data_IF_196568697794
#
_entry.id   IF_196568697794
#
_cell.length_a   1.000
_cell.length_b   1.000
_cell.length_c   1.000
_cell.angle_alpha   90.00
_cell.angle_beta   90.00
_cell.angle_gamma   90.00
#
_symmetry.space_group_name_H-M   'P 1'
#
loop_
_entity.id
_entity.type
_entity.pdbx_description
1 polymer ?
#
# COMPACT_ATOMS: atom_id res chain seq x y z
N UNK A 1 -14.90 8.90 -7.39
CA UNK A 1 -14.32 7.94 -8.62
C UNK A 1 -14.45 6.85 -7.43
N UNK A 2 -14.38 5.79 -8.55
CA UNK A 2 -14.44 4.18 -7.71
C UNK A 2 -13.11 3.29 -7.89
N UNK A 3 -13.25 2.81 -6.68
CA UNK A 3 -11.80 2.55 -6.53
C UNK A 3 -12.33 0.56 -6.71
N UNK A 4 -11.17 0.27 -7.85
CA UNK A 4 -11.19 -1.10 -8.56
C UNK A 4 -10.33 -2.41 -7.37
N UNK A 5 -9.94 -1.37 -6.59
CA UNK A 5 -9.05 -2.03 -5.45
C UNK A 5 -7.42 -3.08 -5.98
N UNK A 6 -7.37 -2.21 -6.98
CA UNK A 6 -5.80 -2.19 -7.71
C UNK A 6 -5.02 -1.52 -7.86
N UNK A 7 -5.62 -0.24 -7.28
CA UNK A 7 -5.00 1.29 -6.97
C UNK A 7 -3.77 1.28 -6.63
N UNK A 8 -2.60 1.89 -6.94
CA UNK A 8 -1.77 2.46 -5.98
C UNK A 8 -1.94 3.96 -5.48
N UNK A 9 -1.42 4.95 -4.55
CA UNK A 9 -1.60 5.69 -3.77
C UNK A 9 -0.81 6.58 -5.01
N UNK A 10 -0.12 6.56 -6.08
CA UNK A 10 0.17 7.59 -6.94
C UNK A 10 -0.77 7.21 -8.16
N UNK A 11 -1.62 6.21 -8.56
CA UNK A 11 -2.58 6.23 -9.23
C UNK A 11 -4.17 7.15 -8.83
N UNK A 12 -4.00 6.61 -7.61
CA UNK A 12 -5.25 7.57 -7.13
C UNK A 12 -5.21 8.93 -7.02
N UNK A 13 -3.82 9.19 -6.48
CA UNK A 13 -4.07 10.84 -6.42
C UNK A 13 -3.51 11.36 -7.79
N UNK A 14 -3.43 10.73 -8.72
CA UNK A 14 -3.28 11.75 -10.21
C UNK A 14 -4.48 11.35 -10.59
N UNK A 15 -5.63 10.49 -10.87
CA UNK A 15 -7.23 10.56 -10.52
C UNK A 15 -7.95 11.48 -9.77
N UNK A 16 -7.58 11.95 -9.01
CA UNK A 16 -7.96 12.30 -7.73
C UNK A 16 -7.54 14.09 -8.23
N UNK A 17 -6.54 14.21 -8.25
CA UNK A 17 -5.87 15.39 -8.72
C UNK A 17 -6.84 16.50 -9.91
N UNK A 18 -6.69 14.86 -11.18
CA UNK A 18 -7.27 15.63 -12.10
C UNK A 18 -9.06 16.30 -11.91
N UNK A 19 -9.76 15.19 -11.21
CA UNK A 19 -11.20 15.26 -10.93
C UNK A 19 -11.41 16.41 -9.84
N UNK A 20 -10.58 16.65 -9.11
CA UNK A 20 -10.36 17.65 -8.12
C UNK A 20 -10.16 19.28 -9.14
N UNK A 21 -9.10 19.43 -9.92
CA UNK A 21 -9.46 20.64 -11.06
C UNK A 21 -10.74 20.64 -11.70
N UNK A 22 -10.84 19.42 -12.33
CA UNK A 22 -11.63 19.92 -13.22
C UNK A 22 -13.15 20.27 -12.45
N UNK A 23 -13.73 19.68 -11.50
CA UNK A 23 -14.57 19.94 -10.33
C UNK A 23 -14.43 21.48 -9.77
N UNK A 24 -13.34 21.75 -9.51
CA UNK A 24 -13.00 23.15 -9.04
C UNK A 24 -13.68 24.11 -9.96
N UNK A 25 -13.10 23.96 -11.68
CA UNK A 25 -13.28 25.13 -12.76
C UNK A 25 -14.68 25.05 -12.90
N UNK A 26 -15.28 23.76 -12.72
CA UNK A 26 -16.52 23.87 -12.98
C UNK A 26 -17.52 24.67 -12.13
N UNK A 27 -17.14 24.61 -10.64
CA UNK A 27 -17.89 25.45 -9.73
C UNK A 27 -17.02 26.70 -9.38
N UNK A 28 -16.28 27.37 -9.73
CA UNK A 28 -15.44 28.11 -9.53
C UNK A 28 -16.13 29.60 -9.96
N UNK A 29 -17.07 29.85 -10.88
CA UNK A 29 -17.86 30.79 -10.96
C UNK A 29 -18.90 31.14 -9.94
N UNK A 30 -19.78 30.01 -9.07
CA UNK A 30 -20.46 29.73 -8.86
C UNK A 30 -20.32 29.85 -7.16
N UNK A 31 -19.14 29.87 -6.98
CA UNK A 31 -18.55 30.33 -5.72
C UNK A 31 -18.15 31.55 -5.53
N UNK A 32 -17.58 32.20 -6.69
CA UNK A 32 -17.38 33.67 -6.74
C UNK A 32 -18.82 34.43 -6.41
N UNK A 33 -19.80 33.96 -7.17
CA UNK A 33 -20.81 34.90 -7.06
C UNK A 33 -21.99 34.48 -5.64
N UNK A 34 -21.42 33.15 -5.44
CA UNK A 34 -22.30 33.04 -4.03
C UNK A 34 -23.67 32.20 -4.21
N UNK A 35 -23.42 31.92 -5.54
CA UNK A 35 -24.55 30.80 -5.84
C UNK A 35 -24.29 29.07 -5.37
N UNK A 36 -22.96 28.85 -5.07
CA UNK A 36 -22.93 27.12 -4.50
C UNK A 36 -23.53 27.64 -2.98
N UNK A 37 -24.60 26.73 -2.76
CA UNK A 37 -25.32 25.88 -1.48
C UNK A 37 -24.21 25.20 -0.43
N UNK A 38 -23.73 25.04 0.31
CA UNK A 38 -22.97 24.91 1.50
C UNK A 38 -23.66 23.53 2.07
N UNK A 39 -23.51 22.31 2.03
CA UNK A 39 -23.85 20.99 2.79
C UNK A 39 -23.42 21.12 3.86
N UNK A 40 -23.77 21.05 4.92
CA UNK A 40 -23.53 20.85 6.75
C UNK A 40 -22.65 19.00 6.65
N UNK A 41 -21.58 18.80 7.16
CA UNK A 41 -20.92 16.90 7.63
C UNK A 41 -21.92 16.89 8.77
N UNK A 42 -22.03 15.55 8.43
CA UNK A 42 -22.47 14.73 9.55
C UNK A 42 -21.16 14.45 10.66
N UNK A 43 -21.20 15.06 11.66
CA UNK A 43 -19.85 14.38 12.23
C UNK A 43 -20.03 12.60 13.18
N UNK A 44 -20.70 12.48 12.79
CA UNK A 44 -21.02 10.68 13.04
C UNK A 44 -20.68 10.13 12.08
N UNK A 45 -20.25 10.40 10.97
CA UNK A 45 -20.06 9.79 10.12
C UNK A 45 -18.24 10.56 9.43
N UNK A 46 -17.67 10.93 10.27
CA UNK A 46 -16.13 11.89 10.15
C UNK A 46 -15.67 10.64 10.46
N UNK A 47 -14.41 10.61 10.18
CA UNK A 47 -13.29 9.95 10.24
C UNK A 47 -11.73 10.64 10.03
N UNK A 48 -10.88 10.20 11.11
CA UNK A 48 -9.56 10.47 11.24
C UNK A 48 -8.73 10.19 9.97
N UNK A 49 -7.70 10.91 9.42
CA UNK A 49 -6.91 10.36 8.55
C UNK A 49 -5.64 11.25 9.34
N UNK A 50 -4.72 10.03 10.14
CA UNK A 50 -3.44 10.52 10.39
C UNK A 50 -2.59 10.98 9.19
N UNK A 51 -1.19 11.84 9.31
CA UNK A 51 -0.07 12.02 8.87
C UNK A 51 0.68 10.97 8.81
N UNK A 52 1.14 10.58 7.87
CA UNK A 52 1.95 9.09 7.72
C UNK A 52 3.51 9.80 8.38
N UNK A 53 4.12 8.53 9.04
CA UNK A 53 5.71 8.64 9.39
C UNK A 53 6.14 7.35 9.11
N UNK A 54 7.80 7.29 8.93
CA UNK A 54 8.27 6.49 8.45
C UNK A 54 8.13 4.78 8.89
N UNK A 55 7.41 5.27 10.44
CA UNK A 55 7.32 3.72 11.04
C UNK A 55 6.03 3.09 10.79
N UNK A 56 4.86 4.05 10.35
CA UNK A 56 4.09 3.58 9.85
C UNK A 56 4.24 2.43 8.52
N UNK A 57 5.28 2.78 7.68
CA UNK A 57 5.74 1.95 6.70
C UNK A 57 6.12 0.09 7.39
N UNK A 58 6.43 0.12 8.40
CA UNK A 58 6.85 -1.36 9.12
C UNK A 58 5.76 -2.32 8.94
N UNK A 59 6.05 -3.46 8.30
CA UNK A 59 4.75 -4.77 7.72
C UNK A 59 4.86 -5.67 9.19
N UNK A 60 3.54 -5.25 9.86
CA UNK A 60 3.50 -6.45 10.55
C UNK A 60 2.68 -7.81 10.65
N UNK A 61 3.28 -8.78 10.64
CA UNK A 61 2.82 -9.84 10.03
C UNK A 61 1.67 -10.35 11.31
N UNK A 62 1.82 -9.50 11.89
CA UNK A 62 0.51 -10.27 12.67
C UNK A 62 -0.69 -9.67 12.30
N UNK A 63 -0.84 -8.99 11.21
CA UNK A 63 -2.14 -8.12 10.19
C UNK A 63 -2.78 -9.20 9.68
N UNK A 64 -4.27 -9.12 8.88
CA UNK A 64 -4.30 -10.12 8.16
C UNK A 64 -3.72 -9.94 6.45
N UNK A 65 -3.40 -10.86 5.89
CA UNK A 65 -3.34 -10.89 4.37
C UNK A 65 -3.50 -9.55 3.79
N UNK A 66 -5.27 -8.91 3.89
CA UNK A 66 -5.69 -8.20 2.87
C UNK A 66 -5.21 -6.79 3.26
N UNK A 67 -4.74 -6.52 4.59
CA UNK A 67 -4.47 -5.47 5.34
C UNK A 67 -2.76 -5.20 4.90
N UNK A 68 -2.26 -6.33 4.69
CA UNK A 68 -0.69 -5.73 4.28
C UNK A 68 -0.55 -5.56 2.95
N UNK A 69 -1.51 -6.38 2.36
CA UNK A 69 -1.48 -6.25 0.65
C UNK A 69 -2.07 -4.55 0.46
N UNK A 70 -3.35 -4.07 0.97
CA UNK A 70 -3.73 -2.71 1.01
C UNK A 70 -2.49 -2.19 1.25
N UNK A 71 -1.77 -2.18 2.55
CA UNK A 71 -0.38 -1.39 2.82
C UNK A 71 0.23 -1.33 1.80
N UNK A 72 0.90 -2.15 1.49
CA UNK A 72 1.67 -2.26 0.09
C UNK A 72 1.59 -1.32 -0.93
N UNK A 73 0.01 -1.47 -0.98
CA UNK A 73 -0.26 -0.27 -2.41
C UNK A 73 -0.49 1.26 -1.95
N UNK A 74 -0.99 1.25 -0.75
CA UNK A 74 -1.32 2.63 -0.27
C UNK A 74 0.25 2.89 0.25
N UNK A 75 1.19 2.42 0.29
CA UNK A 75 2.74 3.01 1.29
C UNK A 75 3.82 3.27 -0.19
N UNK A 76 3.04 2.64 -1.46
CA UNK A 76 4.29 2.83 -2.44
C UNK A 76 4.89 3.89 -2.40
N UNK A 77 5.63 4.10 -2.68
CA UNK A 77 6.73 5.13 -2.69
C UNK A 77 7.43 6.05 -1.43
N UNK A 78 5.97 6.22 -0.70
CA UNK A 78 6.26 6.88 1.13
C UNK A 78 5.06 6.39 1.79
N UNK A 79 5.23 6.22 3.41
CA UNK A 79 6.78 5.60 3.98
C UNK A 79 7.57 4.21 3.32
N UNK A 80 6.90 3.33 2.43
CA UNK A 80 7.87 1.99 1.98
C UNK A 80 7.29 0.92 3.09
N UNK A 81 6.64 -0.26 2.23
CA UNK A 81 6.49 -1.08 3.69
C UNK A 81 7.65 -2.21 3.36
N UNK A 82 8.18 -1.68 4.66
CA UNK A 82 9.36 -2.44 5.39
C UNK A 82 9.24 -3.32 6.05
N UNK A 83 10.32 -4.68 5.69
CA UNK A 83 9.95 -6.01 6.59
C UNK A 83 11.13 -6.86 6.40
N UNK A 84 11.49 -7.79 7.60
CA UNK A 84 12.07 -8.49 7.54
C UNK A 84 11.85 -9.69 7.21
N UNK A 85 12.18 -10.47 6.18
CA UNK A 85 12.49 -11.83 5.72
C UNK A 85 13.36 -12.54 5.21
N UNK A 86 12.93 -13.35 5.69
CA UNK A 86 14.70 -14.23 5.85
C UNK A 86 15.82 -13.66 6.45
N UNK A 87 15.47 -12.95 7.26
CA UNK A 87 16.55 -12.58 8.29
C UNK A 87 16.70 -10.78 7.97
N UNK A 88 16.35 -10.69 6.27
CA UNK A 88 17.00 -9.61 5.84
C UNK A 88 15.63 -8.45 5.74
N UNK A 89 16.50 -7.11 5.87
CA UNK A 89 15.51 -5.97 5.35
C UNK A 89 15.66 -5.89 4.08
N UNK A 90 14.29 -5.51 3.78
CA UNK A 90 13.76 -5.54 2.22
C UNK A 90 12.72 -4.36 2.52
N UNK A 91 12.30 -3.94 0.98
CA UNK A 91 10.64 -3.34 1.08
C UNK A 91 9.84 -3.89 0.28
N UNK A 92 9.07 -3.71 0.53
CA UNK A 92 7.67 -4.79 -0.46
C UNK A 92 7.44 -3.78 -1.34
N UNK A 93 7.52 -3.95 -2.70
CA UNK A 93 6.75 -3.10 -3.72
C UNK A 93 5.66 -3.56 -4.29
N UNK A 94 5.93 -4.88 -4.54
CA UNK A 94 4.16 -5.53 -4.92
C UNK A 94 3.95 -7.03 -4.11
N UNK A 95 2.46 -7.21 -3.66
CA UNK A 95 2.03 -8.29 -3.27
C UNK A 95 0.76 -8.88 -3.50
N UNK A 96 0.30 -10.14 -3.42
CA UNK A 96 -0.92 -10.47 -3.06
C UNK A 96 -1.09 -11.42 -1.99
N UNK A 97 -2.45 -11.84 -2.11
CA UNK A 97 -2.92 -12.78 -1.21
C UNK A 97 -3.01 -13.95 -1.28
N UNK A 98 -2.15 -14.72 -1.20
CA UNK A 98 -1.66 -16.34 -0.96
C UNK A 98 -2.83 -17.37 -0.70
N UNK A 99 -3.17 -17.96 -1.09
CA UNK A 99 -3.88 -19.07 -0.20
C UNK A 99 -3.42 -20.62 0.90
N UNK A 100 -2.06 -20.41 0.78
CA UNK A 100 -1.13 -21.34 1.02
C UNK A 100 0.31 -20.78 1.18
N UNK A 101 1.05 -21.35 1.36
CA UNK A 101 2.38 -21.40 1.67
C UNK A 101 3.28 -21.00 0.26
N UNK A 102 2.83 -21.87 -1.21
CA UNK A 102 3.45 -21.40 -2.30
C UNK A 102 4.56 -22.45 -2.19
N UNK A 103 4.44 -23.35 -3.84
CA UNK A 103 6.04 -24.08 -4.21
C UNK A 103 6.89 -23.01 -4.79
N UNK A 104 7.99 -22.97 -4.37
CA UNK A 104 8.94 -21.94 -4.76
C UNK A 104 8.77 -20.19 -4.96
N UNK A 105 7.67 -20.32 -4.60
CA UNK A 105 7.25 -18.10 -4.53
C UNK A 105 7.53 -18.16 -2.62
N UNK A 106 7.91 -16.28 -3.05
CA UNK A 106 8.17 -15.82 -1.44
C UNK A 106 6.86 -15.62 -0.82
N UNK A 107 6.47 -16.62 0.27
CA UNK A 107 5.30 -16.19 1.09
C UNK A 107 5.35 -16.25 2.42
N UNK A 108 4.96 -15.45 3.24
CA UNK A 108 5.17 -15.36 4.28
C UNK A 108 3.57 -15.22 4.61
N UNK A 109 3.80 -16.43 5.83
CA UNK A 109 2.28 -16.36 7.30
C UNK A 109 2.25 -15.13 7.56
N UNK A 110 0.91 -14.05 7.85
CA UNK A 110 0.60 -13.39 8.61
C UNK A 110 -0.76 -14.31 8.97
N UNK A 111 -1.61 -13.23 9.81
CA UNK A 111 -2.75 -13.57 10.37
C UNK A 111 -4.00 -13.02 10.48
N UNK A 112 -4.96 -13.01 9.91
CA UNK A 112 -5.34 -14.91 9.15
C UNK A 112 -4.55 -14.64 7.58
N UNK A 113 -3.79 -15.31 7.33
CA UNK A 113 -3.77 -16.02 5.73
C UNK A 113 -2.20 -15.80 5.11
N UNK A 114 -2.15 -15.77 4.18
CA UNK A 114 -0.58 -15.70 3.73
C UNK A 114 -0.34 -14.42 2.51
N UNK A 115 0.75 -13.45 2.70
CA UNK A 115 1.22 -12.88 1.63
C UNK A 115 2.13 -13.32 0.93
N UNK A 116 1.82 -13.52 -0.36
CA UNK A 116 3.09 -13.36 -1.31
C UNK A 116 3.69 -12.40 -1.77
N UNK A 117 4.81 -12.18 -1.72
CA UNK A 117 5.70 -11.08 -2.41
C UNK A 117 6.29 -11.59 -3.40
N UNK A 118 5.99 -11.00 -4.33
CA UNK A 118 6.04 -10.68 -6.24
C UNK A 118 7.38 -10.02 -6.15
N UNK A 119 7.35 -8.83 -5.98
CA UNK A 119 8.32 -7.89 -5.90
C UNK A 119 9.11 -7.16 -4.50
N UNK A 120 10.30 -7.33 -4.90
CA UNK A 120 10.89 -5.95 -3.47
C UNK A 120 12.13 -5.36 -3.78
N UNK A 121 12.60 -4.61 -3.10
CA UNK A 121 14.06 -4.21 -2.83
C UNK A 121 14.40 -5.23 -1.99
N UNK A 122 15.71 -5.85 -2.25
CA UNK A 122 16.13 -6.95 -1.76
C UNK A 122 17.87 -5.54 -0.66
N UNK A 123 18.74 -5.71 0.27
CA UNK A 123 19.61 -5.76 0.91
C UNK A 123 20.82 -4.93 0.06
N UNK A 124 20.86 -5.35 -1.27
CA UNK A 124 21.41 -4.83 -2.24
C UNK A 124 21.43 -3.69 -2.71
N UNK A 125 19.91 -3.21 -2.42
CA UNK A 125 18.82 -1.75 -2.98
C UNK A 125 18.65 -1.96 -4.73
N UNK A 126 18.52 -3.37 -4.69
CA UNK A 126 17.98 -3.31 -6.64
C UNK A 126 16.63 -3.98 -5.96
N UNK A 127 15.59 -3.65 -7.17
CA UNK A 127 14.38 -4.07 -7.12
C UNK A 127 14.69 -5.35 -8.18
N UNK A 128 13.74 -6.42 -7.12
CA UNK A 128 14.32 -8.35 -7.90
C UNK A 128 12.41 -8.54 -7.17
N UNK A 129 12.36 -10.26 -8.14
CA UNK A 129 11.00 -10.89 -7.84
C UNK A 129 11.65 -11.45 -6.37
N UNK A 130 10.21 -12.00 -5.71
CA UNK A 130 10.46 -13.04 -4.91
C UNK A 130 11.16 -14.54 -4.90
N UNK A 131 10.89 -14.81 -5.95
CA UNK A 131 11.84 -15.74 -6.54
C UNK A 131 13.15 -16.03 -6.77
N UNK A 132 13.73 -14.33 -7.10
CA UNK A 132 14.76 -14.11 -7.64
C UNK A 132 15.67 -14.14 -6.15
N UNK A 133 14.84 -13.53 -5.26
CA UNK A 133 15.08 -13.01 -3.46
C UNK A 133 15.11 -14.72 -3.11
N UNK A 134 14.63 -15.54 -3.04
CA UNK A 134 14.68 -16.94 -2.24
C UNK A 134 15.98 -17.68 -3.17
N UNK A 135 16.38 -17.40 -4.45
CA UNK A 135 17.51 -18.26 -4.77
C UNK A 135 18.55 -17.46 -3.93
N UNK A 136 18.52 -16.05 -3.65
CA UNK A 136 19.98 -15.03 -3.33
C UNK A 136 20.05 -15.62 -1.67
N UNK A 137 18.75 -15.51 -1.05
CA UNK A 137 18.66 -15.54 0.48
C UNK A 137 18.19 -16.60 1.04
N UNK A 138 17.83 -17.51 0.36
CA UNK A 138 17.25 -19.09 1.04
C UNK A 138 17.93 -19.74 2.38
N UNK A 139 19.04 -18.67 2.93
CA UNK A 139 19.41 -19.46 4.29
C UNK A 139 18.83 -19.23 5.50
N UNK A 140 18.04 -20.12 6.42
CA UNK A 140 17.52 -19.34 7.88
C UNK A 140 19.26 -18.95 8.43
N UNK A 141 19.42 -18.20 9.29
CA UNK A 141 20.20 -18.12 10.07
C UNK A 141 20.19 -19.18 11.19
N UNK A 142 21.73 -20.32 11.51
CA UNK A 142 21.68 -21.24 11.71
C UNK A 142 20.92 -20.29 13.74
N UNK A 143 20.42 -21.52 14.54
CA UNK A 143 19.63 -21.37 15.50
C UNK A 143 20.61 -20.93 16.55
#
# INVERSE_FOLDING_TARGET
IVLTGNETKQELSDRLSETGAELLIENLEAILEGWLTPKPQFDADATYSKLLKKEDGVIDFGQPAEALERQVRAFAGWPKSQAKVNGQDVIITKARIAKDEGDGSLVTKCYPGWLEILELVGPSGKTMSGADFLRGYSRPLPS
#
